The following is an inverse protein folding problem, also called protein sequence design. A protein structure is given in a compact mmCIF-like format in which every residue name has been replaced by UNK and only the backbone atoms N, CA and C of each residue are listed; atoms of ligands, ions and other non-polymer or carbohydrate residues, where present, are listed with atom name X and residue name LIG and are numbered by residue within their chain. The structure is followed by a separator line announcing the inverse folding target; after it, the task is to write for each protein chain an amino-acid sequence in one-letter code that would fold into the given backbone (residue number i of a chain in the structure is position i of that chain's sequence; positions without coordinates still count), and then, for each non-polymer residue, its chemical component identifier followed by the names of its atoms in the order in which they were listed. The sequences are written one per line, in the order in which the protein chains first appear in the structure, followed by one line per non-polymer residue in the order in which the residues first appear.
data_IF_837821761073
#
_entry.id   IF_837821761073
#
_cell.length_a   1.000
_cell.length_b   1.000
_cell.length_c   1.000
_cell.angle_alpha   90.00
_cell.angle_beta   90.00
_cell.angle_gamma   90.00
#
_symmetry.space_group_name_H-M   'P 1'
#
loop_
_entity.id
_entity.type
_entity.pdbx_description
1 polymer ?
#
# COMPACT_ATOMS: atom_id res chain seq x y z
N UNK A 1 11.43 -5.73 -4.65
CA UNK A 1 13.38 -5.10 -4.17
C UNK A 1 13.04 -4.19 -3.01
N UNK A 2 13.72 -3.96 -2.08
CA UNK A 2 13.43 -2.79 -1.11
C UNK A 2 14.31 -2.76 -0.04
N UNK A 3 14.37 -1.24 0.08
CA UNK A 3 15.73 -0.94 0.99
C UNK A 3 15.12 -0.47 2.21
N UNK A 4 16.37 -0.88 3.31
CA UNK A 4 16.09 -0.56 4.63
C UNK A 4 17.23 0.45 5.15
N UNK A 5 16.60 1.41 5.55
CA UNK A 5 17.83 2.44 6.14
C UNK A 5 17.92 2.66 7.98
N UNK A 6 18.74 2.81 7.80
CA UNK A 6 19.31 2.50 9.45
C UNK A 6 20.06 4.06 9.67
N UNK A 7 19.16 4.20 10.38
CA UNK A 7 19.90 6.22 10.74
C UNK A 7 20.74 5.96 12.29
N UNK A 8 21.47 7.02 11.88
CA UNK A 8 22.79 7.37 12.23
C UNK A 8 22.67 7.82 13.82
N UNK A 9 23.48 8.23 14.84
CA UNK A 9 23.30 9.26 15.83
C UNK A 9 23.85 10.32 15.72
N UNK A 10 22.74 11.61 15.50
CA UNK A 10 23.29 12.84 14.67
C UNK A 10 22.04 13.60 14.27
N UNK A 11 21.11 12.46 13.81
CA UNK A 11 20.26 12.96 13.08
C UNK A 11 18.45 13.24 13.86
N UNK A 12 18.99 12.68 15.32
CA UNK A 12 17.69 12.67 16.14
C UNK A 12 17.36 14.25 16.74
N UNK A 13 18.11 15.02 16.50
CA UNK A 13 18.05 16.43 16.76
C UNK A 13 16.99 17.21 15.69
N UNK A 14 17.12 16.31 14.32
CA UNK A 14 16.79 17.01 13.17
C UNK A 14 15.09 16.24 12.95
N UNK A 15 14.73 15.10 13.50
CA UNK A 15 13.39 14.45 13.93
C UNK A 15 12.87 14.99 14.96
N UNK A 16 13.79 15.60 16.08
CA UNK A 16 12.81 16.06 16.82
C UNK A 16 12.24 17.53 16.57
N UNK A 17 13.22 18.24 16.25
CA UNK A 17 12.22 19.68 15.28
C UNK A 17 11.10 19.60 14.49
N UNK A 18 11.43 18.69 13.49
CA UNK A 18 11.07 17.87 12.46
C UNK A 18 9.10 17.55 13.06
N UNK A 19 9.37 16.48 14.06
CA UNK A 19 8.69 16.19 14.83
C UNK A 19 7.40 17.41 15.50
N UNK A 20 8.01 18.02 16.35
CA UNK A 20 7.09 19.48 16.52
C UNK A 20 6.96 20.45 15.72
N UNK A 21 7.50 20.96 14.96
CA UNK A 21 6.86 21.12 13.52
C UNK A 21 5.50 20.89 13.70
N UNK A 22 5.56 19.20 13.19
CA UNK A 22 4.48 18.60 12.60
C UNK A 22 3.56 18.78 13.43
N UNK A 23 3.84 18.54 14.42
CA UNK A 23 2.44 18.43 16.02
C UNK A 23 2.23 19.97 16.07
N UNK A 24 3.00 20.90 15.15
CA UNK A 24 2.46 22.76 15.88
C UNK A 24 1.65 22.92 14.50
N UNK A 25 1.76 22.02 13.47
CA UNK A 25 0.84 22.68 12.02
C UNK A 25 -0.35 21.27 12.54
N UNK A 26 -0.55 20.52 12.87
CA UNK A 26 -1.59 19.66 13.34
C UNK A 26 -2.33 20.41 14.46
N UNK A 27 -1.73 21.39 15.16
CA UNK A 27 -2.31 21.84 16.24
C UNK A 27 -3.01 23.00 15.15
N UNK A 28 -2.53 23.78 14.54
CA UNK A 28 -3.23 25.06 13.74
C UNK A 28 -4.75 24.69 13.20
N UNK A 29 -4.71 23.21 13.06
CA UNK A 29 -6.06 22.91 12.48
C UNK A 29 -7.14 22.35 13.76
N UNK A 30 -6.76 22.16 14.96
CA UNK A 30 -7.62 21.79 16.50
C UNK A 30 -7.18 20.68 16.60
N UNK A 31 -6.43 20.14 15.95
CA UNK A 31 -5.92 18.61 16.22
C UNK A 31 -5.72 18.55 18.10
N UNK A 32 -5.92 17.64 19.03
CA UNK A 32 -5.56 17.53 19.96
C UNK A 32 -3.98 16.57 19.92
N UNK A 33 -2.88 17.40 20.26
CA UNK A 33 -1.30 16.84 19.50
C UNK A 33 -0.78 15.97 21.22
N UNK A 34 -1.93 16.20 22.38
CA UNK A 34 -1.39 15.03 23.71
C UNK A 34 -2.05 13.85 23.72
N UNK A 35 -2.61 13.20 22.70
CA UNK A 35 -3.14 12.06 22.09
C UNK A 35 -2.18 11.50 21.73
N UNK A 36 -1.29 9.97 22.38
CA UNK A 36 -0.04 9.08 21.73
C UNK A 36 -0.77 8.67 20.51
N UNK A 37 -1.69 8.52 20.12
CA UNK A 37 -2.25 8.32 18.50
C UNK A 37 -1.81 9.23 17.69
N UNK A 38 -1.88 10.61 17.86
CA UNK A 38 -1.64 11.80 16.64
C UNK A 38 -0.08 12.18 16.87
N UNK A 39 0.64 11.69 18.38
CA UNK A 39 2.04 11.74 18.14
C UNK A 39 2.88 10.71 17.40
N UNK A 40 2.22 9.30 17.12
CA UNK A 40 2.94 8.46 15.95
C UNK A 40 2.41 8.72 14.72
N UNK A 41 1.06 9.38 14.46
CA UNK A 41 1.05 10.03 13.34
C UNK A 41 2.35 10.97 12.69
N UNK A 42 2.14 11.72 13.61
CA UNK A 42 3.30 13.38 13.53
C UNK A 42 4.68 12.26 13.31
N UNK A 43 4.97 11.24 13.95
CA UNK A 43 6.23 10.96 13.38
C UNK A 43 6.41 9.82 12.30
N UNK A 44 5.42 10.03 11.23
CA UNK A 44 5.37 8.97 10.28
C UNK A 44 6.71 9.75 9.14
N UNK A 45 7.32 8.69 8.61
CA UNK A 45 8.17 9.20 7.64
C UNK A 45 7.87 10.50 6.20
N UNK A 46 6.65 10.28 6.25
CA UNK A 46 5.92 10.86 5.22
C UNK A 46 5.15 12.13 5.57
N UNK A 47 4.94 12.17 6.61
CA UNK A 47 4.33 13.08 7.44
C UNK A 47 5.14 14.73 7.21
N UNK A 48 5.18 15.26 6.21
CA UNK A 48 5.19 17.13 6.53
C UNK A 48 4.71 18.02 7.00
N UNK A 49 4.93 19.06 7.59
CA UNK A 49 4.35 20.17 7.90
C UNK A 49 3.16 20.86 6.88
N UNK A 50 4.10 20.67 5.37
CA UNK A 50 3.76 20.90 4.35
C UNK A 50 2.46 20.14 3.88
N UNK A 51 2.43 18.86 3.97
CA UNK A 51 1.69 17.64 3.67
C UNK A 51 0.19 18.29 4.49
N UNK A 52 0.54 18.49 5.57
CA UNK A 52 -0.29 18.59 6.54
C UNK A 52 -1.34 20.06 6.49
N UNK A 53 -0.70 21.32 5.89
CA UNK A 53 -1.29 22.48 6.10
C UNK A 53 -2.31 22.28 4.33
N UNK A 54 -1.18 21.37 3.42
CA UNK A 54 -2.37 21.35 2.36
C UNK A 54 -3.48 20.37 2.09
N UNK A 55 -3.37 19.48 3.12
CA UNK A 55 -4.61 18.47 3.25
C UNK A 55 -5.46 19.75 3.90
N UNK A 56 -4.82 20.27 4.67
CA UNK A 56 -5.60 21.32 5.90
C UNK A 56 -6.81 22.08 5.00
N UNK A 57 -5.91 22.95 4.94
CA UNK A 57 -6.28 23.42 3.70
C UNK A 57 -7.40 23.62 2.11
N UNK A 58 -7.27 22.15 1.74
CA UNK A 58 -7.99 21.28 0.77
C UNK A 58 -9.28 21.24 1.37
N UNK A 59 -8.91 20.42 2.92
CA UNK A 59 -10.47 20.18 3.46
C UNK A 59 -11.39 20.98 4.21
N UNK A 60 -10.50 22.66 4.41
CA UNK A 60 -11.63 24.15 4.65
C UNK A 60 -12.05 24.15 3.43
N UNK A 61 -12.04 23.95 2.50
CA UNK A 61 -12.92 24.42 1.03
C UNK A 61 -13.87 23.26 0.99
N UNK A 62 -14.02 22.29 1.53
CA UNK A 62 -15.27 21.30 1.13
C UNK A 62 -16.08 21.87 2.20
N UNK A 63 -17.62 22.02 1.63
CA UNK A 63 -18.63 22.37 2.53
C UNK A 63 -19.42 21.83 3.35
N UNK A 64 -18.59 20.34 3.32
CA UNK A 64 -19.32 19.14 4.21
C UNK A 64 -18.54 18.61 5.18
N UNK A 65 -17.13 18.83 5.10
CA UNK A 65 -16.58 18.89 6.36
C UNK A 65 -16.81 18.99 7.70
N UNK A 66 -17.35 18.41 8.85
CA UNK A 66 -18.02 18.87 9.98
C UNK A 66 -16.98 18.81 10.76
N UNK A 67 -15.91 17.35 10.47
CA UNK A 67 -14.57 17.05 11.51
C UNK A 67 -14.03 17.20 11.01
N UNK A 68 -13.04 18.40 10.73
CA UNK A 68 -11.86 18.73 9.71
C UNK A 68 -10.11 17.92 10.81
N UNK A 69 -10.59 17.84 12.42
CA UNK A 69 -9.32 17.24 12.75
C UNK A 69 -9.29 15.80 12.56
N UNK A 70 -10.50 15.18 12.59
CA UNK A 70 -10.86 13.83 12.56
C UNK A 70 -10.41 13.80 10.54
N UNK A 71 -10.82 14.05 9.75
CA UNK A 71 -10.26 13.84 8.95
C UNK A 71 -8.61 13.85 8.00
N UNK A 72 -8.91 15.35 8.56
CA UNK A 72 -6.77 15.48 8.26
C UNK A 72 -5.71 13.94 8.97
N UNK A 73 -6.27 13.73 10.06
CA UNK A 73 -5.94 12.79 10.46
C UNK A 73 -5.71 11.59 9.68
N UNK A 74 -6.78 11.22 9.47
CA UNK A 74 -6.96 9.74 8.28
C UNK A 74 -6.37 10.47 6.74
N UNK A 75 -6.31 11.25 6.30
CA UNK A 75 -5.88 11.45 5.12
C UNK A 75 -4.14 11.57 5.59
N UNK A 76 -3.68 12.13 6.48
CA UNK A 76 -2.42 12.37 6.65
C UNK A 76 -1.72 10.67 7.05
N UNK A 77 -2.28 9.89 7.81
CA UNK A 77 -1.99 8.81 8.35
C UNK A 77 -2.26 8.21 6.73
N UNK A 78 -2.87 7.89 6.27
CA UNK A 78 -2.72 6.97 5.27
C UNK A 78 -2.12 7.34 3.79
N UNK A 79 -0.92 8.62 4.03
CA UNK A 79 -0.10 9.10 3.07
C UNK A 79 -1.09 9.09 1.32
N UNK A 80 -2.80 9.80 1.69
CA UNK A 80 -3.21 9.82 0.38
C UNK A 80 -2.36 10.89 -0.27
N UNK A 81 -2.42 10.86 -2.11
CA UNK A 81 -2.42 12.23 -2.09
C UNK A 81 -2.98 13.49 -2.51
N UNK A 82 -2.78 14.29 -1.96
CA UNK A 82 -3.37 15.81 -2.38
C UNK A 82 -4.67 15.39 -3.09
N UNK A 83 -5.61 15.57 -3.57
CA UNK A 83 -6.57 15.67 -4.71
C UNK A 83 -6.20 16.67 -5.43
N UNK A 84 -5.45 16.70 -6.70
CA UNK A 84 -5.00 17.48 -7.58
C UNK A 84 -6.24 18.19 -7.74
N UNK A 85 -5.78 19.72 -6.96
CA UNK A 85 -6.95 20.64 -7.81
C UNK A 85 -6.04 21.23 -8.73
N UNK A 86 -6.05 20.16 -9.75
CA UNK A 86 -6.33 20.96 -11.39
C UNK A 86 -7.34 21.61 -11.34
N UNK A 87 -7.79 22.80 -11.48
CA UNK A 87 -8.89 23.64 -12.28
C UNK A 87 -9.36 22.38 -12.82
N UNK A 88 -10.91 21.43 -12.52
CA UNK A 88 -11.39 21.02 -13.07
C UNK A 88 -12.40 21.72 -14.13
N UNK A 89 -11.40 21.81 -15.21
CA UNK A 89 -11.83 21.06 -16.73
C UNK A 89 -12.87 20.05 -16.51
N UNK A 90 -14.24 20.60 -16.18
CA UNK A 90 -15.09 19.56 -16.03
C UNK A 90 -14.74 18.84 -17.24
N UNK A 91 -14.50 18.12 -17.34
CA UNK A 91 -13.95 16.83 -18.22
C UNK A 91 -15.91 16.76 -18.72
N UNK A 92 -15.90 16.70 -19.96
CA UNK A 92 -17.16 17.38 -20.34
C UNK A 92 -17.89 16.30 -20.39
N UNK A 93 -18.66 15.55 -19.47
CA UNK A 93 -19.49 14.26 -19.34
C UNK A 93 -19.54 14.11 -21.10
N UNK A 94 -18.41 12.81 -20.94
CA UNK A 94 -18.94 12.21 -22.46
C UNK A 94 -20.36 10.98 -21.70
N UNK A 95 -21.64 11.04 -22.20
CA UNK A 95 -22.26 10.70 -21.38
C UNK A 95 -22.04 9.22 -21.86
N UNK A 96 -22.19 8.16 -20.81
CA UNK A 96 -22.40 6.87 -21.15
C UNK A 96 -23.51 6.39 -21.87
N UNK A 97 -23.03 5.88 -23.00
CA UNK A 97 -24.28 5.03 -23.88
C UNK A 97 -25.01 4.63 -22.82
N UNK A 98 -26.26 4.74 -23.25
CA UNK A 98 -27.69 4.84 -22.46
C UNK A 98 -27.57 3.29 -22.00
N UNK A 99 -27.10 2.11 -23.00
CA UNK A 99 -27.24 0.52 -22.51
C UNK A 99 -26.34 0.03 -21.21
N UNK A 100 -25.18 1.14 -21.25
CA UNK A 100 -24.30 1.06 -20.33
C UNK A 100 -25.01 1.62 -18.97
N UNK A 101 -25.91 2.68 -18.75
CA UNK A 101 -25.95 3.40 -17.70
C UNK A 101 -26.80 2.69 -17.20
N UNK A 102 -28.45 2.18 -17.83
CA UNK A 102 -29.29 1.07 -17.67
C UNK A 102 -28.44 -0.81 -16.82
N UNK A 103 -27.43 -0.73 -17.62
CA UNK A 103 -26.63 -1.89 -16.95
C UNK A 103 -26.48 -1.39 -15.76
N UNK A 104 -25.56 -0.17 -15.50
CA UNK A 104 -25.27 0.39 -13.93
C UNK A 104 -26.23 0.45 -12.77
N UNK A 105 -27.36 0.78 -13.90
CA UNK A 105 -28.79 1.24 -12.44
C UNK A 105 -29.82 0.04 -11.97
N UNK A 106 -28.93 -0.91 -13.19
CA UNK A 106 -29.67 -2.52 -12.80
C UNK A 106 -28.82 -3.42 -11.66
N UNK A 107 -27.75 -2.97 -11.45
CA UNK A 107 -27.06 -3.27 -10.75
C UNK A 107 -26.88 -2.58 -8.95
N UNK A 108 -28.14 -2.00 -8.86
CA UNK A 108 -28.55 -0.96 -8.08
C UNK A 108 -27.43 -0.14 -7.62
N UNK A 109 -26.64 0.76 -8.23
CA UNK A 109 -25.75 1.57 -8.52
C UNK A 109 -26.71 2.79 -7.93
N UNK A 110 -26.51 3.56 -6.64
CA UNK A 110 -27.34 4.84 -6.77
C UNK A 110 -26.36 6.14 -6.18
N UNK A 111 -25.24 6.18 -6.60
CA UNK A 111 -23.93 7.26 -6.57
C UNK A 111 -24.08 7.78 -7.84
N UNK A 112 -23.63 9.09 -8.33
CA UNK A 112 -22.98 9.81 -9.08
C UNK A 112 -22.84 8.57 -10.09
N UNK A 113 -22.66 9.13 -11.49
CA UNK A 113 -22.40 7.90 -12.72
C UNK A 113 -20.78 8.38 -13.02
N UNK A 114 -20.55 9.40 -12.66
CA UNK A 114 -19.71 10.47 -13.03
C UNK A 114 -18.32 9.32 -13.18
N UNK A 115 -18.15 8.65 -12.05
CA UNK A 115 -16.79 7.87 -11.54
C UNK A 115 -17.28 6.79 -12.59
N UNK A 116 -18.02 6.50 -12.97
CA UNK A 116 -18.05 5.03 -14.24
C UNK A 116 -18.13 5.49 -15.92
N UNK A 117 -18.38 6.50 -15.43
CA UNK A 117 -18.11 7.50 -16.85
C UNK A 117 -16.45 7.84 -17.33
N UNK A 118 -15.86 7.82 -16.10
CA UNK A 118 -14.03 8.11 -16.49
C UNK A 118 -13.50 7.21 -16.22
N UNK A 119 -13.89 5.76 -15.68
CA UNK A 119 -13.50 4.26 -16.36
C UNK A 119 -13.73 3.92 -17.71
N UNK A 120 -15.30 4.02 -18.31
CA UNK A 120 -15.18 3.63 -19.13
C UNK A 120 -14.83 4.72 -20.57
N UNK A 121 -14.73 5.89 -19.89
CA UNK A 121 -13.89 6.79 -21.39
C UNK A 121 -12.05 6.14 -21.06
N UNK A 122 -11.52 5.90 -20.65
CA UNK A 122 -10.22 5.27 -20.43
C UNK A 122 -10.57 3.64 -20.63
N UNK A 123 -11.09 3.05 -20.17
CA UNK A 123 -11.47 1.19 -20.91
C UNK A 123 -12.45 1.18 -20.85
N UNK A 124 -13.33 1.15 -21.84
CA UNK A 124 -14.41 0.81 -22.49
C UNK A 124 -14.74 -0.80 -21.96
N UNK A 125 -13.96 -1.58 -22.62
CA UNK A 125 -13.77 -2.78 -22.52
C UNK A 125 -13.75 -3.63 -21.27
N UNK A 126 -12.53 -3.26 -20.51
CA UNK A 126 -12.48 -3.51 -18.78
C UNK A 126 -14.12 -3.41 -18.14
N UNK A 127 -14.36 -2.25 -18.67
CA UNK A 127 -15.80 -1.81 -17.48
C UNK A 127 -17.06 -2.36 -18.17
N UNK A 128 -17.01 -2.49 -19.31
CA UNK A 128 -18.36 -3.79 -20.05
C UNK A 128 -17.97 -4.96 -19.40
N UNK A 129 -17.03 -5.63 -19.09
CA UNK A 129 -16.14 -6.88 -18.86
C UNK A 129 -16.69 -6.75 -17.44
N UNK A 130 -16.56 -6.42 -16.44
CA UNK A 130 -16.55 -6.02 -15.11
C UNK A 130 -18.08 -5.60 -14.67
N UNK A 131 -18.69 -5.11 -15.81
CA UNK A 131 -20.09 -4.77 -15.85
C UNK A 131 -21.41 -6.40 -15.82
N UNK A 132 -20.57 -7.16 -16.72
CA UNK A 132 -20.76 -8.88 -16.74
C UNK A 132 -20.92 -9.63 -15.67
N UNK A 133 -19.53 -9.11 -15.48
CA UNK A 133 -19.15 -9.97 -13.89
C UNK A 133 -20.20 -9.61 -12.89
N UNK A 134 -19.79 -8.62 -12.54
CA UNK A 134 -21.40 -7.86 -11.34
C UNK A 134 -22.49 -8.30 -11.83
N UNK A 135 -23.07 -8.37 -12.47
CA UNK A 135 -24.37 -8.75 -13.14
C UNK A 135 -24.79 -10.36 -12.74
N UNK A 136 -23.58 -11.11 -13.39
CA UNK A 136 -23.14 -12.33 -13.10
C UNK A 136 -22.79 -13.22 -11.27
N UNK A 137 -22.66 -12.16 -10.44
CA UNK A 137 -21.89 -12.66 -9.27
C UNK A 137 -23.19 -12.73 -8.59
N UNK A 138 -22.92 -13.67 -7.62
CA UNK A 138 -23.63 -13.82 -6.43
C UNK A 138 -23.42 -12.85 -5.06
N UNK A 139 -23.35 -11.64 -5.00
CA UNK A 139 -23.02 -11.00 -4.12
C UNK A 139 -24.02 -10.19 -4.20
N UNK A 140 -24.76 -9.90 -2.71
CA UNK A 140 -25.99 -9.04 -2.84
C UNK A 140 -26.03 -7.61 -2.62
N UNK A 141 -24.14 -6.88 -2.68
CA UNK A 141 -24.11 -5.39 -3.34
C UNK A 141 -23.44 -5.75 -4.39
N UNK A 142 -23.93 -5.77 -5.80
CA UNK A 142 -23.32 -5.66 -6.98
C UNK A 142 -22.40 -4.34 -7.29
N UNK A 143 -23.25 -3.32 -7.03
CA UNK A 143 -22.69 -2.37 -7.47
C UNK A 143 -21.42 -1.56 -6.54
N UNK A 144 -21.62 -1.94 -5.77
CA UNK A 144 -20.34 -1.96 -4.55
C UNK A 144 -19.13 -2.51 -4.72
N UNK A 145 -19.71 -4.09 -5.23
CA UNK A 145 -18.62 -5.04 -5.76
C UNK A 145 -18.00 -4.49 -7.40
N UNK A 146 -18.83 -4.01 -8.45
CA UNK A 146 -18.15 -3.26 -9.55
C UNK A 146 -17.15 -2.26 -8.98
N UNK A 147 -17.49 -1.23 -7.97
CA UNK A 147 -17.05 0.18 -7.79
C UNK A 147 -15.50 -0.58 -7.40
N UNK A 148 -15.38 -1.57 -6.51
CA UNK A 148 -14.06 -2.04 -5.57
C UNK A 148 -13.30 -2.74 -6.73
N UNK A 149 -13.96 -3.47 -8.04
CA UNK A 149 -13.12 -3.70 -8.80
C UNK A 149 -12.50 -3.11 -10.04
N UNK A 150 -13.28 -1.65 -10.07
CA UNK A 150 -12.71 -0.70 -10.91
C UNK A 150 -11.93 -0.08 -10.43
N UNK A 151 -11.76 -0.03 -9.32
CA UNK A 151 -10.58 0.97 -8.52
C UNK A 151 -9.40 0.24 -8.17
N UNK A 152 -9.74 -1.32 -8.15
CA UNK A 152 -8.42 -2.35 -7.56
C UNK A 152 -7.90 -2.30 -9.45
N UNK A 153 -8.13 -1.79 -10.58
CA UNK A 153 -7.75 -1.65 -11.77
C UNK A 153 -7.60 -3.01 -12.56
N UNK A 154 -7.79 -4.50 -11.78
CA UNK A 154 -7.89 -5.64 -12.59
C UNK A 154 -8.73 -6.05 -13.45
N UNK A 155 -8.45 -6.79 -14.47
CA UNK A 155 -9.36 -7.84 -15.13
C UNK A 155 -10.01 -8.70 -14.64
N UNK A 156 -11.70 -8.84 -15.09
CA UNK A 156 -12.23 -9.69 -14.40
C UNK A 156 -11.71 -11.19 -14.55
N UNK A 157 -11.81 -12.06 -13.79
CA UNK A 157 -10.99 -13.22 -14.10
C UNK A 157 -12.43 -13.67 -15.68
N UNK A 158 -11.51 -14.73 -15.91
CA UNK A 158 -11.99 -14.77 -17.33
C UNK A 158 -12.78 -16.13 -17.14
N UNK A 159 -14.05 -15.81 -17.49
CA UNK A 159 -15.46 -16.99 -17.14
C UNK A 159 -14.43 -18.47 -17.69
N UNK A 160 -14.07 -19.16 -16.70
CA UNK A 160 -13.85 -20.61 -17.59
C UNK A 160 -15.27 -20.97 -16.88
N UNK A 161 -15.32 -21.74 -18.51
CA UNK A 161 -16.60 -22.90 -18.74
C UNK A 161 -17.00 -23.71 -17.66
N UNK A 162 -18.27 -23.87 -17.05
CA UNK A 162 -18.23 -24.71 -15.70
C UNK A 162 -17.29 -26.03 -15.95
N UNK A 163 -16.40 -26.20 -15.32
CA UNK A 163 -15.86 -27.45 -15.15
C UNK A 163 -16.72 -28.08 -14.39
N UNK A 164 -17.20 -29.31 -14.69
CA UNK A 164 -18.01 -30.48 -13.99
C UNK A 164 -16.84 -31.16 -13.51
N UNK A 165 -17.16 -31.14 -12.35
CA UNK A 165 -16.41 -32.09 -10.85
C UNK A 165 -16.85 -33.20 -11.17
N UNK A 166 -15.77 -33.94 -11.84
CA UNK A 166 -15.44 -35.38 -11.78
C UNK A 166 -14.23 -34.96 -10.40
N UNK A 167 -14.59 -35.67 -9.31
CA UNK A 167 -13.67 -35.61 -8.87
C UNK A 167 -12.80 -37.30 -9.11
N UNK A 168 -11.51 -37.08 -9.63
CA UNK A 168 -10.63 -38.29 -9.78
C UNK A 168 -9.36 -37.65 -8.76
N UNK A 169 -9.44 -38.21 -7.51
CA UNK A 169 -8.26 -38.15 -6.93
C UNK A 169 -6.98 -38.77 -7.11
N UNK A 170 -6.73 -38.87 -7.84
CA UNK A 170 -5.27 -39.46 -8.37
C UNK A 170 -3.81 -38.61 -8.23
N UNK A 171 -2.95 -39.28 -7.44
CA UNK A 171 -1.68 -38.62 -7.32
C UNK A 171 -1.20 -38.30 -8.73
N UNK A 172 -0.83 -37.29 -8.89
CA UNK A 172 0.24 -37.19 -9.39
C UNK A 172 0.81 -35.92 -8.87
N UNK A 173 1.96 -36.06 -8.36
CA UNK A 173 3.14 -35.54 -7.61
C UNK A 173 4.16 -35.19 -8.90
N UNK A 174 3.10 -33.81 -9.72
CA UNK A 174 4.00 -33.56 -11.07
C UNK A 174 5.00 -32.29 -10.45
N UNK A 175 6.42 -32.56 -10.07
CA UNK A 175 7.29 -31.61 -10.06
C UNK A 175 7.74 -30.25 -10.44
N UNK A 176 6.61 -29.35 -9.76
CA UNK A 176 6.98 -28.37 -10.74
C UNK A 176 8.56 -28.02 -10.84
N UNK A 177 9.53 -27.50 -11.95
CA UNK A 177 10.61 -26.79 -11.76
C UNK A 177 10.22 -25.67 -11.10
N UNK A 178 10.86 -25.36 -9.71
CA UNK A 178 11.10 -23.96 -9.14
C UNK A 178 11.53 -23.54 -9.76
N UNK A 179 10.93 -21.91 -10.38
CA UNK A 179 10.99 -20.62 -10.92
C UNK A 179 12.70 -20.75 -10.31
N UNK A 180 13.99 -20.93 -11.04
CA UNK A 180 15.11 -20.38 -10.37
C UNK A 180 14.86 -18.98 -11.44
N UNK A 181 14.76 -18.11 -10.51
CA UNK A 181 15.49 -16.98 -10.31
C UNK A 181 16.86 -16.51 -10.70
N UNK A 182 16.83 -16.03 -12.52
CA UNK A 182 17.94 -15.36 -12.57
C UNK A 182 18.79 -15.61 -11.47
N UNK A 183 20.54 -15.36 -11.36
CA UNK A 183 21.65 -15.18 -10.11
C UNK A 183 21.31 -13.73 -10.61
N UNK A 184 21.12 -13.05 -9.54
CA UNK A 184 21.14 -11.44 -10.30
C UNK A 184 22.38 -11.13 -9.86
N UNK A 185 23.24 -10.57 -10.42
CA UNK A 185 24.36 -10.75 -9.96
C UNK A 185 25.17 -10.06 -8.82
N UNK A 186 25.62 -11.00 -8.48
CA UNK A 186 26.44 -10.33 -7.12
C UNK A 186 26.57 -8.76 -6.90
N UNK A 187 26.07 -8.21 -6.73
CA UNK A 187 26.81 -6.87 -6.38
C UNK A 187 28.17 -7.32 -5.67
N UNK A 188 29.48 -6.34 -5.99
CA UNK A 188 30.46 -6.45 -5.48
C UNK A 188 30.28 -6.00 -3.48
N UNK A 189 29.43 -6.57 -3.09
CA UNK A 189 29.44 -6.88 -1.42
C UNK A 189 30.75 -6.55 -1.09
N UNK A 190 31.04 -5.42 0.30
CA UNK A 190 32.57 -5.49 0.39
C UNK A 190 32.32 -6.42 1.30
N UNK A 191 32.86 -7.67 1.81
CA UNK A 191 32.98 -8.33 3.11
C UNK A 191 32.57 -8.16 4.06
N UNK A 192 33.10 -7.09 4.84
CA UNK A 192 32.58 -5.89 5.79
C UNK A 192 31.19 -6.46 6.24
N UNK A 193 30.11 -6.15 4.83
CA UNK A 193 28.97 -5.87 4.90
C UNK A 193 28.30 -6.81 5.14
N UNK A 194 28.79 -7.86 4.33
CA UNK A 194 28.45 -9.48 4.63
C UNK A 194 28.44 -10.12 5.93
N UNK A 195 29.80 -10.01 6.62
CA UNK A 195 30.03 -9.60 7.92
C UNK A 195 28.90 -9.41 8.82
N UNK A 196 28.51 -7.33 8.94
CA UNK A 196 27.35 -7.24 9.44
C UNK A 196 26.24 -7.83 9.17
N UNK A 197 25.87 -8.11 8.17
CA UNK A 197 24.49 -8.95 7.76
C UNK A 197 24.50 -10.07 8.81
N UNK A 198 25.26 -11.54 9.05
CA UNK A 198 25.61 -12.34 9.11
C UNK A 198 25.08 -11.71 10.55
N UNK A 199 25.69 -10.84 11.49
CA UNK A 199 25.93 -10.63 12.67
C UNK A 199 24.33 -10.46 13.01
N UNK A 200 23.79 -9.57 12.53
CA UNK A 200 22.23 -8.98 12.14
C UNK A 200 21.42 -10.55 11.92
N UNK A 201 21.65 -11.11 11.36
CA UNK A 201 21.12 -12.50 11.14
C UNK A 201 21.39 -13.50 12.13
N UNK A 202 22.39 -13.51 12.75
CA UNK A 202 22.21 -14.29 14.24
C UNK A 202 21.63 -13.77 15.37
N UNK A 203 21.36 -12.43 15.46
CA UNK A 203 20.73 -11.55 16.37
C UNK A 203 19.02 -11.89 16.05
N UNK A 204 18.67 -11.84 14.78
CA UNK A 204 17.63 -11.82 14.46
C UNK A 204 17.12 -13.72 14.65
N UNK A 205 17.51 -14.46 14.81
CA UNK A 205 17.65 -15.80 15.04
C UNK A 205 17.42 -15.97 16.16
N UNK A 206 17.90 -15.06 17.24
CA UNK A 206 17.65 -15.18 18.92
C UNK A 206 16.54 -15.48 19.30
N UNK A 207 16.31 -13.50 18.67
CA UNK A 207 15.02 -12.85 19.11
C UNK A 207 13.79 -13.28 18.71
N UNK A 208 13.76 -14.09 17.33
CA UNK A 208 12.23 -14.41 16.82
C UNK A 208 12.20 -16.15 16.44
N UNK A 209 10.89 -16.44 16.75
CA UNK A 209 10.13 -17.64 16.82
C UNK A 209 10.80 -18.57 15.53
N UNK A 210 11.73 -19.58 15.60
CA UNK A 210 12.32 -20.39 14.55
C UNK A 210 11.34 -20.76 13.12
N UNK A 211 10.12 -20.66 12.94
CA UNK A 211 9.53 -20.47 11.83
C UNK A 211 8.99 -19.40 11.37
N UNK A 212 8.99 -18.04 11.50
CA UNK A 212 9.45 -16.96 11.58
C UNK A 212 10.52 -16.19 10.77
N UNK A 213 11.50 -16.65 11.54
CA UNK A 213 12.53 -16.73 10.80
C UNK A 213 13.17 -17.73 9.92
N UNK A 214 12.57 -18.89 9.41
CA UNK A 214 13.00 -19.81 8.56
C UNK A 214 11.70 -18.98 7.09
N UNK A 215 10.99 -18.72 7.18
CA UNK A 215 9.93 -18.48 6.45
C UNK A 215 10.11 -16.74 5.85
N UNK A 216 11.03 -15.94 6.95
CA UNK A 216 10.94 -14.20 6.43
C UNK A 216 12.52 -13.94 5.91
N UNK A 217 13.21 -14.54 7.22
CA UNK A 217 14.46 -13.99 6.96
C UNK A 217 15.44 -15.15 6.34
N UNK A 218 15.45 -16.09 6.22
CA UNK A 218 16.47 -17.56 5.59
C UNK A 218 16.62 -17.18 4.07
N UNK A 219 14.98 -16.89 3.37
CA UNK A 219 15.45 -16.90 2.00
C UNK A 219 15.73 -15.31 1.82
N UNK A 220 16.55 -14.35 2.10
CA UNK A 220 16.48 -12.96 2.32
C UNK A 220 18.21 -12.90 1.01
N UNK A 221 17.89 -12.50 0.25
CA UNK A 221 19.39 -12.61 -0.51
C UNK A 221 19.53 -11.05 -0.12
N UNK A 222 21.03 -10.47 0.35
CA UNK A 222 21.39 -9.32 0.30
C UNK A 222 21.79 -8.86 -1.21
N UNK A 223 21.27 -7.83 -1.55
CA UNK A 223 21.48 -7.81 -3.30
C UNK A 223 22.27 -6.14 -3.10
N UNK A 224 22.90 -5.80 -2.12
CA UNK A 224 23.36 -4.44 -2.22
C UNK A 224 23.49 -3.78 -0.74
N UNK A 225 24.57 -3.02 -0.82
CA UNK A 225 24.53 -1.65 0.63
C UNK A 225 25.20 -0.35 0.13
N UNK A 226 24.54 0.69 0.44
CA UNK A 226 24.86 2.02 -0.64
C UNK A 226 24.79 2.59 1.07
N UNK A 227 25.43 3.54 1.37
CA UNK A 227 25.35 4.60 2.18
C UNK A 227 24.69 4.33 3.45
N UNK A 228 25.02 3.09 3.72
CA UNK A 228 24.54 2.29 5.17
C UNK A 228 23.07 1.64 5.02
N UNK A 229 22.60 1.61 3.87
CA UNK A 229 21.66 1.08 3.59
C UNK A 229 21.75 -0.38 3.20
N UNK A 230 20.79 -1.10 3.76
CA UNK A 230 20.83 -2.69 3.30
C UNK A 230 19.84 -2.34 2.43
N UNK A 231 19.88 -3.31 1.24
CA UNK A 231 19.15 -3.51 -0.29
C UNK A 231 19.14 -5.31 0.04
N UNK A 232 17.80 -5.58 0.16
CA UNK A 232 17.39 -7.00 0.47
C UNK A 232 16.23 -7.41 -1.26
N UNK A 233 16.61 -8.53 -1.64
CA UNK A 233 15.51 -9.37 -2.51
C UNK A 233 14.82 -10.46 -1.45
N UNK A 234 13.81 -10.30 -1.49
CA UNK A 234 12.60 -11.32 -0.36
C UNK A 234 12.03 -12.24 -1.84
N UNK A 235 11.43 -13.19 -1.71
CA UNK A 235 11.39 -14.47 -2.46
C UNK A 235 9.25 -13.61 -2.45
N UNK A 236 9.03 -13.29 -2.02
CA UNK A 236 7.65 -13.18 -2.06
C UNK A 236 6.96 -11.56 -1.36
N UNK A 237 5.84 -10.98 -1.73
CA UNK A 237 5.16 -9.76 -1.16
C UNK A 237 4.77 -9.85 0.38
N UNK A 238 4.75 -10.71 0.74
CA UNK A 238 4.31 -11.23 2.37
C UNK A 238 5.54 -10.59 3.31
N UNK A 239 6.92 -11.54 2.31
CA UNK A 239 7.87 -11.36 3.32
C UNK A 239 8.43 -9.90 3.49
N UNK A 240 8.09 -9.26 2.34
CA UNK A 240 8.25 -7.64 2.12
C UNK A 240 7.30 -6.83 2.95
N UNK A 241 6.33 -7.20 3.46
CA UNK A 241 5.21 -6.48 4.11
C UNK A 241 5.87 -7.47 5.52
N UNK A 242 5.83 -8.00 6.00
CA UNK A 242 6.42 -8.25 7.54
C UNK A 242 7.66 -8.17 7.93
N UNK A 243 8.87 -8.06 6.85
CA UNK A 243 10.13 -7.31 7.67
C UNK A 243 9.59 -5.51 7.83
N UNK A 244 9.13 -5.01 6.82
CA UNK A 244 8.62 -3.43 6.76
C UNK A 244 8.02 -3.13 8.41
N UNK A 245 7.25 -4.15 8.41
CA UNK A 245 6.67 -3.84 9.66
C UNK A 245 7.80 -3.99 11.29
N UNK A 246 8.75 -5.64 10.79
CA UNK A 246 8.97 -6.42 12.03
C UNK A 246 10.63 -5.43 12.03
N UNK A 247 11.34 -5.37 11.14
CA UNK A 247 12.33 -5.43 11.48
C UNK A 247 12.98 -3.75 11.80
N UNK A 248 12.22 -2.42 11.44
CA UNK A 248 11.80 -1.13 11.48
C UNK A 248 12.27 -1.45 13.02
N UNK A 249 11.02 -2.20 14.05
CA UNK A 249 11.09 -1.95 14.81
C UNK A 249 12.34 -2.65 15.79
N UNK A 250 13.05 -3.65 15.51
CA UNK A 250 13.84 -4.48 16.10
C UNK A 250 15.23 -3.79 15.80
N UNK A 251 15.16 -3.16 14.91
CA UNK A 251 16.55 -2.06 14.65
C UNK A 251 16.52 -0.76 15.31
N UNK A 252 15.52 0.02 15.46
CA UNK A 252 15.58 1.37 16.38
C UNK A 252 14.97 0.67 17.52
N UNK A 253 14.65 -1.18 18.21
CA UNK A 253 15.16 -1.24 19.64
C UNK A 253 16.66 -1.34 19.88
N UNK A 254 17.33 -1.93 18.92
CA UNK A 254 19.03 -2.36 18.96
C UNK A 254 19.87 -1.30 19.05
N UNK A 255 19.09 -0.27 18.09
CA UNK A 255 20.24 0.91 18.03
C UNK A 255 19.83 1.93 19.02
N UNK A 256 18.52 1.76 20.08
CA UNK A 256 18.94 2.60 21.80
C UNK A 256 19.39 2.12 22.74
N UNK A 257 20.21 0.97 22.65
CA UNK A 257 20.60 0.03 23.42
C UNK A 257 22.65 0.33 23.56
#
# INVERSE_FOLDING_TARGET
MFSIRLLMPGEEQDLTDTLQANLDALRSFGVDTQKKSVQKIAQLPHVTPELIQAWGDYLRTLPHVKNLPGYLLTQVERNIPLPTVAPSSRTQSHPLPEDVEQRVLALGWADDIGEIADYYAREPERTLAWLEAAARSRVSNKAGFLRKRLREGNWPPKATPARKYNLSFEDEVESHPRPQAPPIAAADIPAEVVEQWRFVRMQLQQTMPKDAFERHIRPLILTGCHHGEFTFAAPDADSVAWLRDRMTAILQRQLLS
#
